data_IF_267475790997
#
_entry.id   IF_267475790997
#
_cell.length_a   1.000
_cell.length_b   1.000
_cell.length_c   1.000
_cell.angle_alpha   90.00
_cell.angle_beta   90.00
_cell.angle_gamma   90.00
#
_symmetry.space_group_name_H-M   'P 1'
#
loop_
_entity.id
_entity.type
_entity.pdbx_description
1 polymer ?
#
# COMPACT_ATOMS: atom_id res chain seq x y z
N UNK A 1 -10.27 13.32 -2.50
CA UNK A 1 -8.97 12.86 -1.16
C UNK A 1 -9.86 11.74 -1.14
N UNK A 2 -10.65 11.00 -0.64
CA UNK A 2 -11.01 9.92 -0.21
C UNK A 2 -11.68 8.91 -1.36
N UNK A 3 -11.87 9.48 -2.33
CA UNK A 3 -12.08 8.74 -3.44
C UNK A 3 -11.44 9.59 -4.76
N UNK A 4 -10.19 9.07 -5.19
CA UNK A 4 -9.37 9.49 -6.28
C UNK A 4 -10.00 9.60 -7.31
N UNK A 5 -9.77 10.34 -8.35
CA UNK A 5 -10.28 10.22 -9.79
C UNK A 5 -9.51 9.10 -10.76
N UNK A 6 -8.61 8.87 -10.56
CA UNK A 6 -7.87 8.20 -11.07
C UNK A 6 -7.57 6.84 -10.83
N UNK A 7 -8.14 6.05 -10.15
CA UNK A 7 -8.20 4.76 -9.87
C UNK A 7 -9.57 4.20 -10.27
N UNK A 8 -8.87 2.53 -11.13
CA UNK A 8 -10.12 1.81 -12.02
C UNK A 8 -10.76 1.16 -10.55
N UNK A 9 -11.03 0.23 -10.85
CA UNK A 9 -12.18 -0.74 -9.87
C UNK A 9 -11.09 -1.95 -9.63
N UNK A 10 -10.37 -1.96 -10.24
CA UNK A 10 -9.11 -2.89 -10.11
C UNK A 10 -8.04 -2.41 -8.84
N UNK A 11 -7.63 -1.37 -8.93
CA UNK A 11 -7.22 -0.50 -8.19
C UNK A 11 -7.49 -0.45 -6.64
N UNK A 12 -8.98 -0.59 -6.56
CA UNK A 12 -9.32 -0.36 -5.69
C UNK A 12 -9.79 -1.40 -4.74
N UNK A 13 -9.05 -2.60 -5.11
CA UNK A 13 -8.97 -3.93 -4.96
C UNK A 13 -8.46 -3.91 -3.78
N UNK A 14 -6.63 -3.50 -3.84
CA UNK A 14 -5.92 -3.05 -2.91
C UNK A 14 -5.62 -2.32 -2.42
N UNK A 15 -6.72 -1.18 -2.01
CA UNK A 15 -6.41 0.22 -1.37
C UNK A 15 -6.73 -0.24 0.03
N UNK A 16 -5.99 0.21 0.86
CA UNK A 16 -5.74 0.58 2.18
C UNK A 16 -5.36 1.59 2.62
N UNK A 17 -6.12 2.44 3.12
CA UNK A 17 -6.16 3.91 3.80
C UNK A 17 -5.97 4.42 2.55
N UNK A 18 -6.28 5.27 1.50
CA UNK A 18 -6.09 6.09 0.44
C UNK A 18 -4.94 5.62 -0.54
N UNK A 19 -4.29 4.42 -0.43
CA UNK A 19 -3.26 3.58 -1.00
C UNK A 19 -3.45 2.59 -1.15
N UNK A 20 -1.57 1.83 -1.60
CA UNK A 20 -1.37 0.18 -1.20
C UNK A 20 -1.19 0.11 0.42
N UNK A 21 -0.91 -0.99 0.32
CA UNK A 21 -0.63 -1.35 2.18
C UNK A 21 0.82 -1.53 2.01
N UNK A 22 1.67 -0.69 2.75
CA UNK A 22 2.92 -1.13 2.83
C UNK A 22 3.37 -2.17 3.07
N UNK A 23 2.88 -3.59 3.35
CA UNK A 23 3.50 -4.63 3.96
C UNK A 23 3.29 -5.80 2.28
N UNK A 24 2.71 -4.57 1.69
CA UNK A 24 2.71 -5.68 -0.07
C UNK A 24 4.18 -5.53 -1.15
N UNK A 25 5.02 -4.24 0.15
CA UNK A 25 6.31 -3.99 -0.85
C UNK A 25 7.05 -5.04 -0.45
N UNK A 26 6.64 -5.69 0.73
CA UNK A 26 8.06 -7.06 1.35
C UNK A 26 7.56 -8.37 0.53
N UNK A 27 5.87 -8.36 0.29
CA UNK A 27 5.58 -9.31 -0.69
C UNK A 27 6.29 -9.03 -2.08
N UNK A 28 6.22 -8.36 -2.56
CA UNK A 28 6.69 -8.04 -4.10
C UNK A 28 8.17 -8.37 -4.13
N UNK A 29 8.91 -7.71 -3.07
CA UNK A 29 10.85 -7.91 -2.94
C UNK A 29 10.49 -9.37 -2.47
N UNK A 30 10.01 -10.20 -1.79
CA UNK A 30 10.56 -11.76 -1.56
C UNK A 30 9.69 -12.51 -3.25
N UNK A 31 8.61 -12.17 -3.51
CA UNK A 31 8.64 -12.78 -5.10
C UNK A 31 9.13 -12.58 -6.09
N UNK A 32 9.98 -11.11 -6.28
CA UNK A 32 10.91 -11.09 -7.31
C UNK A 32 12.17 -11.51 -7.13
N UNK A 33 12.67 -11.32 -5.71
CA UNK A 33 14.09 -11.51 -5.66
C UNK A 33 14.10 -13.25 -5.62
N UNK A 34 12.66 -13.98 -4.87
CA UNK A 34 12.50 -15.75 -5.38
C UNK A 34 12.99 -16.63 -7.19
N UNK A 35 11.80 -15.58 -8.17
CA UNK A 35 11.54 -15.36 -8.69
C UNK A 35 13.29 -15.48 -10.02
N UNK A 36 14.03 -14.32 -9.47
CA UNK A 36 15.65 -14.18 -9.96
C UNK A 36 16.49 -15.34 -9.27
N UNK A 37 16.64 -15.79 -8.10
CA UNK A 37 17.04 -16.55 -7.43
C UNK A 37 16.89 -17.91 -8.40
N UNK A 38 15.56 -18.12 -8.21
CA UNK A 38 15.19 -19.83 -9.21
C UNK A 38 15.79 -19.78 -10.17
N UNK A 39 15.88 -18.85 -11.04
CA UNK A 39 16.24 -18.58 -12.47
C UNK A 39 17.63 -19.06 -13.07
N UNK A 40 18.31 -18.29 -11.86
CA UNK A 40 19.74 -18.58 -11.71
C UNK A 40 20.52 -19.30 -10.59
N UNK A 41 19.80 -20.19 -10.25
CA UNK A 41 20.04 -21.01 -9.54
C UNK A 41 21.61 -22.30 -9.73
N UNK A 42 21.61 -22.58 -11.03
CA UNK A 42 23.04 -23.28 -11.36
C UNK A 42 24.03 -22.37 -11.76
N UNK A 43 23.68 -20.98 -11.58
CA UNK A 43 24.73 -20.30 -12.01
C UNK A 43 25.39 -19.89 -10.81
N UNK A 44 24.62 -19.46 -9.60
CA UNK A 44 24.71 -19.14 -8.33
C UNK A 44 25.88 -20.16 -8.05
N UNK A 45 25.07 -21.76 -7.70
CA UNK A 45 25.39 -22.91 -7.06
C UNK A 45 27.15 -23.17 -7.56
N UNK A 46 27.76 -22.46 -8.77
CA UNK A 46 28.44 -22.33 -9.56
C UNK A 46 29.92 -21.54 -9.06
N UNK A 47 29.62 -20.47 -8.23
CA UNK A 47 29.98 -19.47 -7.56
C UNK A 47 29.83 -18.46 -8.63
N UNK A 48 28.62 -18.13 -9.21
CA UNK A 48 28.70 -16.82 -10.20
C UNK A 48 27.76 -15.79 -9.44
N UNK A 49 28.91 -14.71 -9.15
CA UNK A 49 28.49 -13.50 -8.51
C UNK A 49 27.11 -12.76 -9.72
N UNK A 50 26.01 -12.63 -9.22
CA UNK A 50 24.77 -11.70 -10.14
C UNK A 50 24.02 -10.92 -9.67
N UNK A 51 24.24 -9.23 -9.69
CA UNK A 51 24.29 -8.19 -9.40
C UNK A 51 22.28 -8.03 -9.51
N UNK A 52 21.43 -8.61 -9.18
CA UNK A 52 20.06 -8.75 -9.13
C UNK A 52 18.95 -8.66 -7.67
N UNK A 53 17.90 -8.80 -7.62
CA UNK A 53 16.95 -8.65 -6.60
C UNK A 53 17.52 -10.54 -5.44
N UNK A 54 17.66 -11.24 -6.54
CA UNK A 54 18.23 -12.87 -6.32
C UNK A 54 19.59 -12.96 -5.62
N UNK A 55 20.24 -11.58 -5.51
CA UNK A 55 21.73 -12.04 -4.96
C UNK A 55 21.72 -11.14 -3.45
N UNK A 56 20.62 -11.88 -2.75
CA UNK A 56 20.68 -10.55 -1.42
C UNK A 56 21.23 -11.57 -0.30
N UNK A 57 22.02 -10.57 0.55
CA UNK A 57 22.63 -11.34 1.87
C UNK A 57 21.78 -11.75 2.76
N UNK A 58 22.08 -12.97 3.39
CA UNK A 58 21.75 -13.04 4.84
C UNK A 58 21.31 -11.77 5.57
N UNK A 59 22.52 -10.88 6.05
CA UNK A 59 22.18 -9.94 6.32
C UNK A 59 20.97 -8.72 5.95
N UNK A 60 21.12 -9.12 5.00
CA UNK A 60 19.99 -7.89 4.16
C UNK A 60 18.50 -8.84 4.59
N UNK A 61 18.55 -9.71 4.12
CA UNK A 61 17.04 -10.36 4.44
C UNK A 61 16.95 -10.34 5.77
N UNK A 62 17.93 -10.45 7.36
CA UNK A 62 17.57 -10.23 8.38
C UNK A 62 16.79 -8.75 8.75
N UNK A 63 17.62 -7.55 7.91
CA UNK A 63 17.17 -6.33 8.31
C UNK A 63 15.97 -6.23 7.25
N UNK A 64 15.45 -6.50 6.66
CA UNK A 64 14.05 -6.33 5.66
C UNK A 64 13.09 -7.09 6.38
N UNK A 65 13.42 -8.63 7.49
CA UNK A 65 12.54 -8.98 8.19
C UNK A 65 11.96 -8.34 9.12
N UNK A 66 13.00 -7.65 9.62
CA UNK A 66 12.99 -6.92 11.16
C UNK A 66 11.87 -5.13 10.50
N UNK A 67 12.46 -4.79 9.37
CA UNK A 67 11.55 -3.56 9.00
C UNK A 67 10.45 -4.38 8.50
N UNK A 68 9.73 -5.02 8.05
CA UNK A 68 8.63 -5.27 7.71
C UNK A 68 7.85 -5.89 9.16
N UNK A 69 8.42 -6.31 10.13
CA UNK A 69 7.69 -6.70 11.24
C UNK A 69 7.30 -5.11 12.09
N UNK A 70 8.05 -3.85 11.95
CA UNK A 70 7.92 -3.12 12.39
C UNK A 70 6.95 -2.04 11.57
N UNK A 71 6.83 -2.12 10.54
CA UNK A 71 5.90 -1.67 8.91
C UNK A 71 4.46 -2.06 9.76
N UNK A 72 4.32 -3.45 9.83
CA UNK A 72 2.81 -4.30 10.18
C UNK A 72 2.52 -3.93 11.43
N UNK A 73 3.32 -3.70 12.03
CA UNK A 73 2.71 -3.10 13.54
C UNK A 73 2.11 -1.77 13.38
N UNK A 74 3.02 -0.79 12.84
CA UNK A 74 2.46 0.20 11.96
C UNK A 74 1.16 0.63 11.44
N UNK A 75 0.91 -0.15 10.48
CA UNK A 75 -0.15 -0.58 9.51
C UNK A 75 -1.63 -1.07 10.66
N UNK A 76 -0.96 -2.00 11.72
CA UNK A 76 -1.98 -2.36 12.90
C UNK A 76 -2.85 -0.89 13.19
N UNK A 77 -1.63 -0.62 13.53
CA UNK A 77 -1.86 1.16 14.52
C UNK A 77 -2.90 1.95 13.17
N UNK A 78 -2.20 2.24 12.30
CA UNK A 78 -3.05 3.12 11.52
C UNK A 78 -4.46 2.40 11.01
N UNK A 79 -4.92 0.78 11.40
CA UNK A 79 -5.75 0.74 10.59
C UNK A 79 -7.34 0.39 12.00
N UNK A 80 -6.67 0.57 13.16
CA UNK A 80 -7.50 0.83 14.64
C UNK A 80 -7.91 2.22 14.48
N UNK A 81 -6.92 3.13 14.12
CA UNK A 81 -7.10 4.88 14.19
C UNK A 81 -8.23 4.92 12.87
N UNK A 82 -8.25 4.24 11.71
CA UNK A 82 -8.85 4.83 10.99
C UNK A 82 -9.91 3.71 11.23
N UNK A 83 -10.28 2.68 11.94
CA UNK A 83 -11.93 2.06 12.15
C UNK A 83 -12.10 2.99 13.08
N UNK A 84 -11.47 3.24 14.25
CA UNK A 84 -12.18 4.30 15.63
C UNK A 84 -12.71 5.35 14.39
N UNK A 85 -11.99 6.21 13.69
CA UNK A 85 -12.61 7.58 13.08
C UNK A 85 -13.73 7.05 12.19
N UNK A 86 -13.92 5.78 11.78
CA UNK A 86 -15.33 5.26 10.62
C UNK A 86 -16.12 5.27 11.63
N UNK A 87 -15.99 4.42 13.00
CA UNK A 87 -16.91 3.91 13.94
C UNK A 87 -17.79 5.44 14.72
N UNK A 88 -17.13 6.09 14.77
CA UNK A 88 -17.43 7.63 15.22
C UNK A 88 -18.98 7.84 14.65
N UNK A 89 -19.17 7.52 12.91
CA UNK A 89 -20.59 7.87 12.37
C UNK A 89 -21.76 7.21 12.99
N UNK A 90 -21.41 5.98 13.77
CA UNK A 90 -22.35 4.83 14.08
C UNK A 90 -22.74 5.70 15.73
N UNK A 91 -22.09 6.98 16.02
CA UNK A 91 -22.37 7.21 17.60
C UNK A 91 -23.56 8.04 17.58
N UNK A 92 -24.59 7.83 18.59
CA UNK A 92 -25.69 8.15 19.20
C UNK A 92 -25.72 9.42 18.76
N UNK A 93 -24.85 10.53 18.97
CA UNK A 93 -24.91 11.93 18.79
C UNK A 93 -25.12 12.17 16.79
N UNK A 94 -24.44 11.35 16.42
CA UNK A 94 -25.06 11.33 15.33
C UNK A 94 -26.00 10.76 14.85
N UNK A 95 -26.50 10.12 14.63
CA UNK A 95 -28.03 9.48 14.61
C UNK A 95 -28.94 10.57 15.44
N UNK A 96 -28.77 11.16 16.25
CA UNK A 96 -29.91 12.00 16.97
C UNK A 96 -29.30 13.33 15.96
N UNK A 97 -28.48 13.84 15.28
CA UNK A 97 -28.39 14.75 14.13
C UNK A 97 -28.71 14.58 13.21
N UNK A 98 -28.82 13.64 12.74
CA UNK A 98 -29.33 12.92 11.49
C UNK A 98 -31.19 13.29 11.36
N UNK A 99 -31.74 12.12 13.16
CA UNK A 99 -32.99 12.36 12.69
C UNK A 99 -33.99 13.40 13.17
N UNK A 100 -33.07 14.47 13.71
CA UNK A 100 -33.19 16.47 14.20
C UNK A 100 -33.50 16.99 13.02
N UNK A 101 -32.14 16.70 11.95
CA UNK A 101 -32.41 17.05 10.57
C UNK A 101 -31.78 18.62 11.09
N UNK A 102 -30.81 18.70 12.00
CA UNK A 102 -29.87 19.78 12.11
C UNK A 102 -28.58 19.58 11.36
N UNK A 103 -28.41 20.44 10.38
CA UNK A 103 -27.65 20.38 9.44
C UNK A 103 -26.30 20.91 9.70
N UNK A 104 -26.48 21.98 10.10
CA UNK A 104 -25.15 23.08 10.97
C UNK A 104 -24.19 21.86 11.98
N UNK A 105 -25.18 21.09 12.94
CA UNK A 105 -23.78 20.22 13.55
C UNK A 105 -23.74 19.55 13.27
N UNK A 106 -24.79 18.65 12.09
CA UNK A 106 -24.02 17.42 11.48
C UNK A 106 -22.16 17.79 10.78
N UNK A 107 -22.25 19.70 9.99
CA UNK A 107 -21.64 19.58 8.70
C UNK A 107 -20.24 19.60 9.71
N UNK A 108 -20.73 20.46 10.93
CA UNK A 108 -19.71 20.47 12.10
C UNK A 108 -18.94 19.30 12.55
N UNK A 109 -19.47 18.42 12.89
CA UNK A 109 -18.61 16.35 12.78
C UNK A 109 -18.71 16.37 12.05
N UNK A 110 -18.93 16.17 10.73
CA UNK A 110 -18.59 15.93 9.71
C UNK A 110 -17.14 16.11 9.15
N UNK A 111 -16.68 17.36 9.52
CA UNK A 111 -15.67 18.55 9.07
C UNK A 111 -14.62 18.07 10.45
N UNK A 112 -15.01 17.53 11.93
CA UNK A 112 -13.59 17.23 12.45
C UNK A 112 -13.43 15.56 12.32
N UNK A 113 -14.45 14.52 12.10
CA UNK A 113 -14.62 13.72 11.35
C UNK A 113 -13.52 13.33 10.21
N UNK A 114 -13.34 14.38 8.96
CA UNK A 114 -13.11 14.55 7.75
C UNK A 114 -11.37 14.90 8.69
N UNK A 115 -11.33 15.53 9.14
CA UNK A 115 -9.98 16.15 9.89
C UNK A 115 -9.46 15.09 10.09
N UNK A 116 -9.89 14.18 11.07
CA UNK A 116 -9.50 12.89 11.64
C UNK A 116 -9.16 11.95 10.61
N UNK A 117 -9.91 11.72 9.44
CA UNK A 117 -9.26 10.88 8.82
C UNK A 117 -8.60 11.25 7.73
N UNK A 118 -8.45 12.72 7.53
CA UNK A 118 -6.85 13.27 7.22
C UNK A 118 -5.42 12.82 7.75
N UNK A 119 -5.68 13.14 8.86
CA UNK A 119 -4.39 12.43 10.09
C UNK A 119 -4.23 11.28 9.39
N UNK A 120 -5.53 10.19 9.46
CA UNK A 120 -4.94 8.79 9.14
C UNK A 120 -4.46 8.67 8.39
N UNK A 121 -4.80 9.40 6.81
CA UNK A 121 -4.19 9.25 5.51
C UNK A 121 -2.77 10.07 5.51
N UNK A 122 -2.69 10.81 6.27
CA UNK A 122 -0.95 11.50 6.17
C UNK A 122 -0.27 10.55 6.49
N UNK A 123 -0.57 9.83 7.70
CA UNK A 123 0.03 8.68 8.80
C UNK A 123 0.83 7.63 7.63
N UNK A 124 -0.95 7.03 6.97
CA UNK A 124 -0.30 5.93 6.04
C UNK A 124 0.56 6.31 4.75
N UNK A 125 0.57 7.49 4.16
CA UNK A 125 1.29 8.10 3.24
C UNK A 125 2.86 7.96 3.88
N UNK A 126 2.90 8.48 5.26
CA UNK A 126 4.08 8.54 5.73
C UNK A 126 4.85 7.20 5.87
N UNK A 127 4.23 6.44 6.11
CA UNK A 127 4.66 4.93 6.41
C UNK A 127 5.03 4.33 5.28
N UNK A 128 3.77 4.55 3.77
CA UNK A 128 4.50 4.11 2.62
C UNK A 128 5.98 4.17 1.63
N UNK A 129 6.21 6.03 2.62
CA UNK A 129 7.29 6.39 1.81
C UNK A 129 8.70 5.86 2.40
N UNK A 130 8.11 5.63 3.44
CA UNK A 130 9.10 5.12 5.02
C UNK A 130 9.85 3.46 4.66
N UNK A 131 8.58 2.69 4.57
CA UNK A 131 8.88 1.51 3.79
C UNK A 131 9.46 1.40 2.67
N UNK A 132 9.24 2.31 1.53
CA UNK A 132 10.11 2.47 0.04
C UNK A 132 11.45 2.62 0.32
N UNK A 133 11.64 4.04 0.92
CA UNK A 133 13.25 4.01 1.71
C UNK A 133 14.17 2.89 2.32
N UNK A 134 13.04 2.58 3.35
CA UNK A 134 13.58 1.57 4.55
C UNK A 134 14.31 0.32 3.97
N UNK A 135 13.46 -0.19 3.04
CA UNK A 135 13.56 -1.03 1.72
C UNK A 135 15.03 -1.20 0.98
N UNK A 136 15.28 0.43 0.41
CA UNK A 136 15.79 1.15 -0.71
C UNK A 136 17.91 0.81 0.19
N UNK A 137 17.15 1.40 1.69
CA UNK A 137 18.84 1.59 2.44
C UNK A 137 19.32 0.70 2.50
N UNK A 138 18.38 -0.25 2.96
CA UNK A 138 18.91 -2.35 3.11
C UNK A 138 19.62 -2.68 2.04
N UNK A 139 18.97 -2.60 0.86
CA UNK A 139 19.52 -3.37 -0.26
C UNK A 139 20.33 -2.55 -0.82
N UNK A 140 21.46 -3.35 -1.61
CA UNK A 140 22.61 -2.34 -2.48
C UNK A 140 21.66 -2.03 -3.53
N UNK A 141 22.94 -0.74 -4.55
CA UNK A 141 21.99 0.44 -5.59
C UNK A 141 21.34 -0.64 -6.34
N UNK A 142 22.18 -1.74 -6.96
CA UNK A 142 21.44 -2.39 -7.99
C UNK A 142 20.75 -3.33 -7.68
N UNK A 143 19.99 -3.94 -6.60
CA UNK A 143 19.21 -4.70 -5.83
C UNK A 143 17.99 -3.75 -5.74
N UNK A 144 18.76 -2.47 -5.31
CA UNK A 144 17.42 -1.86 -5.18
C UNK A 144 16.83 -1.04 -6.26
N UNK A 145 17.31 -0.69 -7.63
CA UNK A 145 16.58 -0.64 -8.77
C UNK A 145 16.18 -1.62 -9.11
N UNK A 146 16.00 -2.67 -8.80
CA UNK A 146 15.54 -3.89 -9.52
C UNK A 146 14.31 -4.15 -8.57
N UNK A 147 14.26 -3.96 -7.34
CA UNK A 147 13.04 -3.84 -6.79
C UNK A 147 12.34 -2.89 -7.19
N UNK A 148 12.81 -1.22 -7.30
CA UNK A 148 11.85 -0.45 -7.68
C UNK A 148 11.38 -0.52 -9.04
N UNK A 149 12.30 -1.01 -10.08
CA UNK A 149 11.37 -1.68 -11.76
C UNK A 149 10.31 -2.42 -11.60
N UNK A 150 10.14 -3.78 -10.62
CA UNK A 150 9.24 -4.90 -10.58
C UNK A 150 7.96 -3.97 -9.37
N UNK A 151 8.38 -2.55 -9.06
CA UNK A 151 7.30 -1.85 -8.23
C UNK A 151 6.18 -1.53 -9.47
N UNK A 152 7.28 -0.76 -10.18
CA UNK A 152 6.44 0.16 -11.17
C UNK A 152 6.19 -0.56 -12.89
N UNK A 153 6.28 -2.38 -12.39
CA UNK A 153 6.54 -2.89 -13.35
C UNK A 153 5.14 -3.06 -12.93
N UNK A 154 5.19 -3.34 -11.84
CA UNK A 154 3.23 -4.10 -10.56
C UNK A 154 2.54 -3.49 -11.10
N UNK A 155 2.70 -1.59 -10.65
CA UNK A 155 1.71 -0.70 -10.39
C UNK A 155 1.16 -0.45 -12.08
N UNK A 156 1.68 -0.34 -13.31
CA UNK A 156 1.54 0.21 -14.49
C UNK A 156 0.70 -0.81 -14.93
N UNK A 157 1.13 -1.98 -14.58
CA UNK A 157 0.38 -3.47 -15.12
C UNK A 157 -0.98 -3.54 -14.65
N UNK A 158 -1.32 -3.16 -13.35
CA UNK A 158 -2.46 -3.03 -12.77
C UNK A 158 -3.32 -2.40 -13.30
N UNK A 159 -2.94 -0.70 -13.51
CA UNK A 159 -3.07 0.05 -14.13
C UNK A 159 -4.14 0.28 -15.33
N UNK A 160 -3.12 -0.55 -16.05
CA UNK A 160 -3.42 -0.47 -17.43
C UNK A 160 -4.93 -1.85 -17.34
N UNK A 161 -4.71 -2.14 -16.79
CA UNK A 161 -5.52 -3.53 -16.86
C UNK A 161 -7.27 -3.14 -16.31
N UNK A 162 -7.20 -2.69 -15.15
CA UNK A 162 -8.02 -2.20 -14.76
C UNK A 162 -8.56 -1.19 -15.20
N UNK A 163 -8.13 0.05 -16.23
CA UNK A 163 -8.92 0.69 -17.18
C UNK A 163 -9.25 0.26 -18.39
N UNK A 164 -8.80 -1.19 -18.67
CA UNK A 164 -9.80 -1.65 -19.95
C UNK A 164 -11.10 -2.28 -19.20
N UNK A 165 -10.36 -3.56 -18.24
CA UNK A 165 -11.67 -3.68 -17.42
C UNK A 165 -13.05 -2.83 -17.36
N UNK A 166 -12.60 -1.48 -16.86
CA UNK A 166 -13.88 -0.50 -16.30
C UNK A 166 -14.45 -0.11 -17.94
N UNK A 167 -13.63 0.15 -19.16
CA UNK A 167 -13.79 0.70 -20.54
C UNK A 167 -15.01 -0.16 -20.59
N UNK A 168 -14.11 -2.18 -21.03
CA UNK A 168 -15.52 -2.93 -21.40
C UNK A 168 -16.26 -3.12 -20.56
N UNK A 169 -16.69 -2.65 -19.49
CA UNK A 169 -17.96 -2.80 -18.53
C UNK A 169 -18.70 -1.73 -18.72
N UNK A 170 -18.11 -0.47 -18.78
CA UNK A 170 -18.94 0.71 -19.58
C UNK A 170 -19.70 0.31 -21.02
N UNK A 171 -18.91 -0.14 -22.03
CA UNK A 171 -19.49 -0.35 -23.22
C UNK A 171 -20.72 -1.86 -22.87
N UNK A 172 -20.73 -2.99 -22.13
CA UNK A 172 -21.52 -3.39 -22.09
C UNK A 172 -23.16 -2.93 -21.49
N UNK A 173 -22.71 -1.91 -21.14
CA UNK A 173 -24.41 -1.45 -20.05
C UNK A 173 -24.68 -0.43 -20.89
N UNK A 174 -24.66 0.52 -21.93
CA UNK A 174 -24.51 1.27 -22.73
C UNK A 174 -25.49 1.02 -24.01
#
# INVERSE_FOLDING_TARGET
MFSPSWTSTTENIFMWVGGWRPSAAFHLFHSKSGMQLEARLEEIIRGGAVKDLGDVSATQLQALDRLQRETVRAERLISEEAAEAQEALAAAEVLQLVSSGDQDNMESKMAGLKERMRAVLARADRLRIDTIRGITDVLDSIQAVHFLIAAAELHLGLHEYGKEKDRLAAEEVA
#
